data_IF_205433387123
#
_entry.id   IF_205433387123
#
_cell.length_a   1.000
_cell.length_b   1.000
_cell.length_c   1.000
_cell.angle_alpha   90.00
_cell.angle_beta   90.00
_cell.angle_gamma   90.00
#
_symmetry.space_group_name_H-M   'P 1'
#
loop_
_entity.id
_entity.type
_entity.pdbx_description
1 polymer ?
#
# COMPACT_ATOMS: atom_id res chain seq x y z
N UNK A 1 4.30 -5.93 16.95
CA UNK A 1 3.64 -6.91 15.22
C UNK A 1 1.88 -6.26 15.62
N UNK A 2 2.29 -5.90 13.99
CA UNK A 2 0.58 -5.11 13.20
C UNK A 2 0.20 -6.31 12.50
N UNK A 3 0.81 -6.73 11.49
CA UNK A 3 0.49 -7.97 10.60
C UNK A 3 1.51 -9.08 10.78
N UNK A 4 0.77 -10.47 10.79
CA UNK A 4 1.39 -11.34 10.40
C UNK A 4 0.93 -12.40 9.58
N UNK A 5 1.39 -12.99 8.16
CA UNK A 5 1.15 -13.85 7.53
C UNK A 5 1.73 -14.92 7.30
N UNK A 6 1.18 -16.20 7.39
CA UNK A 6 1.72 -17.31 8.07
C UNK A 6 1.13 -18.41 6.66
N UNK A 7 2.46 -19.17 6.17
CA UNK A 7 2.07 -19.92 5.16
C UNK A 7 1.36 -19.85 4.13
N UNK A 8 1.08 -18.81 3.66
CA UNK A 8 0.20 -18.64 2.57
C UNK A 8 0.34 -19.20 1.22
N UNK A 9 -0.13 -19.71 0.52
CA UNK A 9 -0.53 -20.03 -0.90
C UNK A 9 -1.51 -19.45 -1.45
N UNK A 10 -1.66 -19.63 -3.16
CA UNK A 10 -2.29 -18.96 -3.90
C UNK A 10 -2.15 -19.38 -5.04
N UNK A 11 -2.79 -19.61 -6.31
CA UNK A 11 -3.09 -19.50 -7.19
C UNK A 11 -4.21 -19.16 -8.28
N UNK A 12 -3.91 -18.34 -9.16
CA UNK A 12 -4.94 -17.73 -10.09
C UNK A 12 -5.66 -19.21 -10.74
N UNK A 13 -6.94 -19.33 -11.34
CA UNK A 13 -8.06 -20.23 -11.71
C UNK A 13 -7.00 -21.21 -13.25
N UNK A 14 -5.73 -20.25 -13.32
CA UNK A 14 -5.91 -21.02 -15.04
C UNK A 14 -3.99 -20.66 -14.98
N UNK A 15 -3.74 -20.82 -13.52
CA UNK A 15 -2.07 -20.72 -13.30
C UNK A 15 -1.53 -22.66 -13.95
N UNK A 16 -0.56 -22.35 -14.35
CA UNK A 16 0.13 -23.38 -14.55
C UNK A 16 0.85 -24.03 -13.01
N UNK A 17 1.23 -22.96 -12.58
CA UNK A 17 1.91 -23.27 -11.14
C UNK A 17 1.56 -22.36 -9.97
N UNK A 18 1.77 -22.78 -8.84
CA UNK A 18 1.54 -21.94 -7.33
C UNK A 18 2.38 -20.33 -7.40
N UNK A 19 1.24 -19.00 -7.51
CA UNK A 19 1.39 -17.86 -8.06
C UNK A 19 1.91 -17.13 -6.37
N UNK A 20 1.73 -17.98 -5.88
CA UNK A 20 2.17 -17.59 -4.33
C UNK A 20 2.58 -18.90 -3.64
N UNK A 21 3.62 -19.10 -2.64
CA UNK A 21 3.75 -20.52 -1.97
C UNK A 21 4.45 -20.42 -1.15
N UNK A 22 4.38 -20.73 0.41
CA UNK A 22 4.25 -20.82 1.77
C UNK A 22 4.81 -19.70 2.15
N UNK A 23 4.32 -18.15 1.49
CA UNK A 23 4.65 -17.38 2.08
C UNK A 23 4.62 -16.36 3.26
N UNK A 24 5.14 -16.00 4.23
CA UNK A 24 5.24 -15.73 5.67
C UNK A 24 6.33 -14.77 5.74
N UNK A 25 5.64 -13.76 6.44
CA UNK A 25 6.03 -12.78 6.45
C UNK A 25 5.12 -11.54 8.04
N UNK A 26 5.86 -10.97 8.60
CA UNK A 26 5.44 -10.04 10.01
C UNK A 26 6.29 -8.88 9.17
N UNK A 27 5.21 -7.65 10.03
CA UNK A 27 5.14 -6.24 10.30
C UNK A 27 5.09 -5.73 11.67
N UNK A 28 6.22 -4.83 11.99
CA UNK A 28 5.92 -3.78 13.30
C UNK A 28 5.10 -2.73 12.71
N UNK A 29 4.68 -1.93 14.00
CA UNK A 29 3.74 -0.85 13.77
C UNK A 29 4.86 0.18 13.31
N UNK A 30 4.49 1.16 12.45
CA UNK A 30 5.22 2.37 11.57
C UNK A 30 6.31 1.77 10.80
N UNK A 31 6.74 0.79 10.71
CA UNK A 31 7.37 0.28 9.69
C UNK A 31 7.41 0.54 7.90
N UNK A 32 8.19 0.97 7.40
CA UNK A 32 8.00 0.68 6.13
C UNK A 32 8.66 -0.50 5.29
N UNK A 33 7.87 -1.34 5.04
CA UNK A 33 8.30 -2.71 4.24
C UNK A 33 8.29 -2.92 2.61
N UNK A 34 9.47 -3.11 2.48
CA UNK A 34 9.28 -3.14 0.46
C UNK A 34 9.35 -4.12 0.03
N UNK A 35 8.63 -4.87 -0.89
CA UNK A 35 8.80 -6.00 -0.86
C UNK A 35 8.93 -6.01 -2.76
N UNK A 36 10.31 -6.67 -2.76
CA UNK A 36 11.39 -6.39 -4.38
C UNK A 36 11.42 -7.53 -5.07
N UNK A 37 11.14 -7.85 -6.31
CA UNK A 37 11.61 -8.73 -7.09
C UNK A 37 11.22 -8.22 -8.53
N UNK A 38 11.30 -9.50 -9.56
CA UNK A 38 10.85 -9.32 -10.88
C UNK A 38 9.39 -9.06 -11.04
N UNK A 39 9.38 -8.86 -12.08
CA UNK A 39 7.34 -9.04 -13.02
C UNK A 39 7.42 -10.54 -12.80
N UNK A 40 6.63 -10.75 -12.31
CA UNK A 40 5.64 -12.09 -12.50
C UNK A 40 6.28 -12.46 -11.17
N UNK A 41 6.96 -11.79 -10.11
CA UNK A 41 7.68 -13.00 -8.72
C UNK A 41 6.35 -13.30 -7.83
N UNK A 42 4.97 -12.73 -8.31
CA UNK A 42 4.12 -12.65 -7.07
C UNK A 42 4.28 -10.95 -6.53
N UNK A 43 4.32 -10.06 -6.36
CA UNK A 43 4.45 -9.10 -5.31
C UNK A 43 3.12 -8.25 -5.42
N UNK A 44 2.42 -8.19 -6.37
CA UNK A 44 1.23 -7.66 -6.43
C UNK A 44 0.26 -8.90 -5.54
N UNK A 45 0.33 -9.62 -5.93
CA UNK A 45 -0.40 -10.69 -5.38
C UNK A 45 -0.74 -10.92 -4.31
N UNK A 46 0.65 -10.77 -3.65
CA UNK A 46 0.64 -10.47 -1.86
C UNK A 46 0.18 -9.49 -1.14
N UNK A 47 -0.25 -8.84 -2.13
CA UNK A 47 -0.51 -7.12 -1.82
C UNK A 47 -2.16 -7.37 -1.74
N UNK A 48 -3.02 -7.81 -2.98
CA UNK A 48 -3.98 -8.35 -3.23
C UNK A 48 -4.46 -9.01 -1.88
N UNK A 49 -3.80 -10.02 -1.71
CA UNK A 49 -4.21 -11.39 -0.63
C UNK A 49 -4.40 -10.35 0.87
N UNK A 50 -3.26 -9.32 1.06
CA UNK A 50 -3.14 -8.51 2.37
C UNK A 50 -4.88 -7.90 2.40
N UNK A 51 -4.61 -7.21 1.67
CA UNK A 51 -6.00 -6.06 0.46
C UNK A 51 -7.47 -7.24 0.55
N UNK A 52 -7.66 -8.16 0.93
CA UNK A 52 -8.53 -9.02 0.72
C UNK A 52 -9.22 -8.91 -0.74
N UNK A 53 -8.72 -9.15 -1.80
CA UNK A 53 -8.95 -8.67 -3.17
C UNK A 53 -8.83 -9.87 -3.54
N UNK A 54 -7.97 -11.03 -3.36
CA UNK A 54 -8.04 -12.26 -3.35
C UNK A 54 -8.31 -13.12 -2.25
N UNK A 55 -8.63 -14.79 -2.34
CA UNK A 55 -9.12 -15.39 -1.62
C UNK A 55 -7.40 -16.67 -1.45
N UNK A 56 -6.84 -16.82 -0.56
CA UNK A 56 -6.07 -17.56 -0.34
C UNK A 56 -6.16 -19.01 -0.57
N UNK A 57 -5.41 -20.13 -0.91
CA UNK A 57 -5.84 -21.49 -0.53
C UNK A 57 -5.40 -22.19 0.70
N UNK A 58 -4.39 -21.06 0.83
CA UNK A 58 -3.90 -21.92 2.34
C UNK A 58 -3.16 -20.56 2.80
N UNK A 59 -3.30 -21.03 4.56
CA UNK A 59 -2.39 -19.92 5.71
C UNK A 59 -3.34 -19.36 6.06
N UNK A 60 -3.03 -18.06 6.62
CA UNK A 60 -3.27 -17.32 8.33
C UNK A 60 -2.82 -16.19 8.17
N UNK A 61 -3.84 -15.09 8.33
CA UNK A 61 -3.15 -13.32 8.07
C UNK A 61 -4.00 -12.38 9.22
N UNK A 62 -3.35 -12.43 9.87
CA UNK A 62 -4.07 -11.59 11.67
C UNK A 62 -3.57 -10.15 11.01
N UNK A 63 -3.89 -8.93 11.13
CA UNK A 63 -3.74 -7.37 11.36
C UNK A 63 -4.55 -6.63 12.75
N UNK A 64 -3.52 -6.34 13.90
CA UNK A 64 -3.68 -5.68 14.71
C UNK A 64 -4.59 -7.12 16.04
N UNK A 65 -3.72 -8.37 15.93
CA UNK A 65 -4.25 -9.25 16.38
C UNK A 65 -5.67 -9.90 16.34
N UNK A 66 -6.19 -9.74 14.77
CA UNK A 66 -7.85 -10.03 14.53
C UNK A 66 -7.12 -10.92 13.34
N UNK A 67 -7.55 -12.03 13.28
CA UNK A 67 -7.84 -12.94 12.07
C UNK A 67 -8.54 -12.16 10.80
N UNK A 68 -7.54 -11.83 9.20
CA UNK A 68 -8.28 -11.21 8.34
C UNK A 68 -8.26 -12.79 7.34
N UNK A 69 -7.82 -13.80 7.80
CA UNK A 69 -8.33 -14.79 6.73
C UNK A 69 -6.99 -16.07 7.66
N UNK A 70 -8.24 -17.11 7.76
CA UNK A 70 -7.99 -18.79 8.10
C UNK A 70 -8.62 -19.93 6.99
N UNK A 71 -8.60 -21.13 7.82
CA UNK A 71 -9.46 -22.19 6.63
C UNK A 71 -11.04 -21.59 7.26
N UNK A 72 -11.13 -21.39 7.77
CA UNK A 72 -12.84 -20.94 8.25
C UNK A 72 -13.57 -19.33 8.21
N UNK A 73 -11.99 -18.58 8.09
CA UNK A 73 -12.39 -16.95 8.33
C UNK A 73 -12.02 -16.52 6.92
N UNK A 74 -12.61 -15.38 6.13
CA UNK A 74 -12.87 -14.62 4.97
C UNK A 74 -13.12 -12.70 5.34
N UNK A 75 -12.74 -11.97 6.14
CA UNK A 75 -12.78 -10.73 6.33
C UNK A 75 -12.55 -10.14 4.92
N UNK A 76 -13.96 -9.47 4.63
CA UNK A 76 -13.85 -8.57 3.36
C UNK A 76 -13.04 -7.41 3.41
N UNK A 77 -12.60 -6.94 1.65
CA UNK A 77 -11.79 -5.77 1.68
C UNK A 77 -11.65 -4.92 2.98
N UNK A 78 -13.07 -4.48 2.82
CA UNK A 78 -13.88 -2.90 3.01
C UNK A 78 -13.69 -2.98 4.80
N UNK A 79 -13.25 -4.39 5.28
CA UNK A 79 -13.29 -4.07 6.84
C UNK A 79 -11.71 -4.58 7.72
N UNK A 80 -11.16 -4.70 6.75
CA UNK A 80 -9.47 -4.88 6.94
C UNK A 80 -9.10 -3.84 7.62
N UNK A 81 -9.53 -2.97 7.29
CA UNK A 81 -8.65 -1.57 7.59
C UNK A 81 -7.68 -1.22 7.26
N UNK A 82 -7.42 -1.63 5.97
CA UNK A 82 -6.26 -1.64 5.07
C UNK A 82 -6.72 -0.31 3.91
N UNK A 83 -5.68 0.79 3.61
CA UNK A 83 -5.64 1.46 2.66
C UNK A 83 -4.64 0.76 1.36
N UNK A 84 -5.01 0.96 -0.05
CA UNK A 84 -4.19 0.70 -0.80
C UNK A 84 -3.88 2.07 -1.84
N UNK A 85 -2.85 2.01 -2.67
CA UNK A 85 -2.85 3.02 -3.74
C UNK A 85 -2.39 2.25 -4.80
N UNK A 86 -2.56 2.09 -5.49
CA UNK A 86 -2.58 1.63 -6.74
C UNK A 86 -1.51 2.29 -7.68
N UNK A 87 -0.70 1.63 -8.85
CA UNK A 87 -0.45 1.98 -9.93
C UNK A 87 -0.45 3.28 -10.98
N UNK A 88 -2.01 3.41 -10.99
CA UNK A 88 -2.45 4.40 -11.69
C UNK A 88 -3.14 4.88 -11.07
N UNK A 89 -2.97 5.34 -9.67
CA UNK A 89 -3.55 6.00 -8.62
C UNK A 89 -4.97 5.97 -8.65
N UNK A 90 -6.13 5.52 -9.74
CA UNK A 90 -7.41 5.13 -9.35
C UNK A 90 -7.95 5.88 -9.26
N UNK A 91 -7.62 7.39 -9.16
CA UNK A 91 -8.45 8.69 -8.70
C UNK A 91 -9.71 8.35 -9.86
N UNK A 92 -11.00 8.73 -8.86
CA UNK A 92 -12.07 9.10 -9.52
C UNK A 92 -12.38 10.36 -10.41
N UNK A 93 -12.13 10.55 -12.05
CA UNK A 93 -12.01 11.54 -12.49
C UNK A 93 -13.26 12.44 -12.35
N UNK A 94 -14.11 12.18 -12.36
CA UNK A 94 -15.42 12.82 -11.72
C UNK A 94 -15.57 13.72 -10.75
N UNK A 95 -14.67 13.46 -9.82
CA UNK A 95 -14.47 14.25 -8.42
C UNK A 95 -13.60 15.12 -8.03
N UNK A 96 -13.44 15.81 -7.25
CA UNK A 96 -12.41 16.77 -6.99
C UNK A 96 -11.18 15.83 -5.77
N UNK A 97 -10.49 16.84 -5.59
CA UNK A 97 -9.67 16.31 -4.81
C UNK A 97 -10.49 15.88 -3.31
N UNK A 98 -11.07 16.68 -2.87
CA UNK A 98 -11.80 16.62 -1.79
C UNK A 98 -12.55 15.68 -1.40
N UNK A 99 -13.51 15.51 -2.89
CA UNK A 99 -14.63 14.51 -3.51
C UNK A 99 -13.67 13.25 -3.17
N UNK A 100 -12.41 13.14 -3.83
CA UNK A 100 -11.87 11.81 -3.59
C UNK A 100 -11.21 11.05 -2.48
N UNK A 101 -10.56 12.80 -1.55
CA UNK A 101 -10.72 11.95 -0.05
C UNK A 101 -11.43 11.71 1.01
N UNK A 102 -12.69 12.51 0.49
CA UNK A 102 -14.11 12.55 1.37
C UNK A 102 -14.79 10.86 0.78
N UNK A 103 -14.29 10.11 -0.08
CA UNK A 103 -15.06 9.18 -0.39
C UNK A 103 -15.09 7.67 0.62
N UNK A 104 -13.78 7.57 1.23
CA UNK A 104 -13.69 6.81 2.12
C UNK A 104 -14.45 7.40 3.54
N UNK A 105 -14.74 8.41 3.59
CA UNK A 105 -14.86 9.01 5.06
C UNK A 105 -16.23 9.09 5.26
N UNK A 106 -17.18 7.86 4.53
CA UNK A 106 -18.55 8.19 4.33
C UNK A 106 -19.67 7.85 5.65
N UNK A 107 -19.01 7.14 6.46
CA UNK A 107 -19.70 6.63 7.52
C UNK A 107 -18.93 7.88 9.02
N UNK A 108 -18.13 8.87 8.65
CA UNK A 108 -17.93 9.82 9.75
C UNK A 108 -18.64 10.83 9.44
N UNK A 109 -19.40 11.60 10.63
CA UNK A 109 -20.32 12.73 10.80
C UNK A 109 -19.56 13.87 9.91
N UNK A 110 -20.53 14.94 9.62
CA UNK A 110 -20.24 15.88 8.49
C UNK A 110 -18.62 16.79 9.00
N UNK A 111 -18.91 17.15 10.63
CA UNK A 111 -17.88 18.05 11.26
C UNK A 111 -16.85 16.92 10.76
N UNK A 112 -16.45 15.91 11.67
CA UNK A 112 -15.32 14.88 11.74
C UNK A 112 -14.80 14.65 10.59
N UNK A 113 -15.67 14.71 9.29
CA UNK A 113 -15.18 14.40 7.91
C UNK A 113 -14.15 15.70 7.62
N UNK A 114 -14.89 16.57 8.02
CA UNK A 114 -14.50 18.20 7.34
C UNK A 114 -13.30 18.65 8.22
N UNK A 115 -12.65 18.24 9.61
CA UNK A 115 -11.68 18.20 10.29
C UNK A 115 -10.96 17.15 9.96
N UNK A 116 -10.90 16.12 9.02
CA UNK A 116 -10.21 14.67 9.01
C UNK A 116 -9.87 15.21 7.56
N UNK A 117 -10.42 15.33 6.33
CA UNK A 117 -10.12 16.29 5.20
C UNK A 117 -9.04 17.57 5.18
N UNK A 118 -9.56 18.59 6.22
CA UNK A 118 -8.09 19.31 6.46
C UNK A 118 -7.04 19.01 6.97
N UNK A 119 -7.05 17.69 7.87
CA UNK A 119 -6.33 17.60 8.35
C UNK A 119 -5.08 16.70 7.46
N UNK A 120 -5.97 15.44 6.50
CA UNK A 120 -5.08 15.01 5.51
C UNK A 120 -4.66 15.94 4.33
N UNK A 121 -5.09 16.82 4.07
CA UNK A 121 -4.17 17.96 2.89
C UNK A 121 -3.53 18.39 3.53
N UNK A 122 -3.25 18.62 4.61
CA UNK A 122 -2.43 19.99 5.20
C UNK A 122 -0.94 19.07 4.99
N UNK A 123 -1.38 17.46 5.62
CA UNK A 123 -0.05 16.31 5.82
C UNK A 123 0.30 16.05 4.24
N UNK A 124 -0.34 16.27 3.43
CA UNK A 124 0.20 15.47 2.15
C UNK A 124 0.62 17.18 1.32
N UNK A 125 0.30 18.06 1.84
CA UNK A 125 0.95 19.58 1.26
C UNK A 125 -0.12 19.86 -0.32
N UNK A 126 -1.53 19.35 -0.18
CA UNK A 126 -2.68 20.20 -1.20
C UNK A 126 -3.32 21.26 -0.73
N UNK A 127 -3.36 21.78 0.17
CA UNK A 127 -4.24 23.03 0.70
C UNK A 127 -4.18 23.86 -0.43
N UNK A 128 -4.92 24.44 -0.94
CA UNK A 128 -5.66 25.12 -2.09
C UNK A 128 -5.79 24.42 -3.23
N UNK A 129 -5.54 23.02 -3.34
CA UNK A 129 -6.01 22.17 -4.63
C UNK A 129 -7.09 21.36 -4.21
N UNK A 130 -8.32 21.56 -3.26
CA UNK A 130 -9.16 21.23 -2.63
C UNK A 130 -10.62 20.92 -3.82
N UNK A 131 -10.59 21.72 -4.39
CA UNK A 131 -11.72 22.12 -5.92
C UNK A 131 -10.93 21.01 -6.99
N UNK A 132 -9.99 21.19 -6.95
CA UNK A 132 -9.61 20.52 -8.36
C UNK A 132 -9.89 18.99 -8.96
N UNK A 133 -10.01 18.63 -10.16
CA UNK A 133 -10.05 17.68 -10.65
C UNK A 133 -8.68 16.94 -10.66
N UNK A 134 -8.78 15.52 -10.73
CA UNK A 134 -7.78 14.71 -11.30
C UNK A 134 -6.73 15.34 -12.68
N UNK A 135 -7.55 15.78 -13.45
CA UNK A 135 -6.57 15.95 -15.27
C UNK A 135 -6.32 17.80 -14.99
N UNK A 136 -6.44 18.09 -13.63
CA UNK A 136 -5.84 19.56 -13.56
C UNK A 136 -4.66 19.41 -12.37
N UNK A 137 -4.01 18.24 -12.50
CA UNK A 137 -3.14 18.18 -11.39
C UNK A 137 -1.98 17.32 -11.90
N UNK A 138 -0.74 17.65 -11.95
CA UNK A 138 1.01 16.55 -12.02
C UNK A 138 0.74 15.26 -11.71
N UNK A 139 1.46 14.33 -11.91
CA UNK A 139 1.15 13.37 -11.46
C UNK A 139 1.65 13.50 -9.87
N UNK A 140 2.74 14.11 -9.77
CA UNK A 140 3.22 13.82 -8.31
C UNK A 140 1.80 14.33 -6.83
N UNK A 141 1.01 15.47 -7.92
CA UNK A 141 -0.17 15.98 -7.20
C UNK A 141 -1.20 14.35 -7.14
N UNK A 142 -1.52 13.77 -7.94
CA UNK A 142 -2.35 13.16 -8.39
C UNK A 142 -2.03 11.63 -7.24
N UNK A 143 -0.75 11.60 -7.03
CA UNK A 143 -0.39 10.42 -6.30
C UNK A 143 -0.61 11.35 -4.97
N UNK A 144 0.04 12.21 -4.23
CA UNK A 144 -0.81 12.90 -2.87
C UNK A 144 -1.88 12.62 -2.58
N UNK A 145 -2.72 12.74 -3.98
CA UNK A 145 -4.57 12.84 -3.53
C UNK A 145 -4.59 11.37 -2.86
N UNK A 146 -4.13 10.43 -4.12
CA UNK A 146 -4.29 8.93 -3.89
C UNK A 146 -4.03 8.40 -2.23
N UNK A 147 -2.84 9.11 -1.94
CA UNK A 147 -2.13 8.56 -0.86
C UNK A 147 -3.07 9.18 0.30
N UNK A 148 -3.61 10.76 0.03
CA UNK A 148 -4.75 11.01 0.99
C UNK A 148 -5.70 10.16 1.26
N UNK A 149 -6.70 9.68 0.02
CA UNK A 149 -6.98 9.04 0.00
C UNK A 149 -8.00 8.17 0.80
N UNK A 150 -6.33 6.91 0.73
CA UNK A 150 -6.19 5.77 1.25
C UNK A 150 -5.21 5.92 3.19
N UNK A 151 -5.18 7.45 3.34
CA UNK A 151 -5.11 7.40 4.58
C UNK A 151 -6.35 8.20 5.26
N UNK A 152 -7.08 8.98 4.32
CA UNK A 152 -8.12 9.62 5.49
C UNK A 152 -9.10 8.50 6.15
N UNK A 153 -9.59 7.07 5.78
CA UNK A 153 -10.05 6.35 7.16
C UNK A 153 -9.40 5.65 7.80
N UNK A 154 -8.09 6.57 7.74
CA UNK A 154 -7.17 5.95 9.46
C UNK A 154 -6.27 4.18 9.74
N UNK A 155 -6.38 3.75 8.31
CA UNK A 155 -6.05 2.12 8.10
C UNK A 155 -4.74 2.11 8.85
N UNK A 156 -4.63 0.47 9.96
CA UNK A 156 -3.83 0.17 10.16
C UNK A 156 -2.84 -0.15 9.13
N UNK A 157 -3.20 -0.24 8.03
CA UNK A 157 -1.59 -0.35 7.22
C UNK A 157 -1.97 0.22 5.36
N UNK A 158 -1.26 0.60 5.00
CA UNK A 158 -1.33 1.38 3.52
C UNK A 158 -0.35 0.36 2.73
N UNK A 159 -1.23 0.13 1.68
CA UNK A 159 -0.68 -0.42 0.66
C UNK A 159 0.16 -0.02 -0.72
N UNK A 160 1.17 -0.15 -1.18
CA UNK A 160 1.05 0.91 -2.40
C UNK A 160 2.24 -0.25 -3.53
N UNK A 161 1.28 -0.65 -4.73
CA UNK A 161 1.90 -1.10 -6.08
C UNK A 161 2.25 -0.29 -6.74
N UNK A 162 3.30 -0.51 -6.87
CA UNK A 162 4.55 0.15 -8.17
C UNK A 162 3.84 1.81 -7.91
N UNK A 163 4.10 2.51 -6.73
CA UNK A 163 3.36 4.10 -7.27
C UNK A 163 4.35 4.92 -7.79
N UNK A 164 5.58 4.58 -8.30
CA UNK A 164 6.67 5.43 -9.22
C UNK A 164 6.84 5.32 -10.33
N UNK A 165 6.38 3.64 -11.04
CA UNK A 165 6.49 3.66 -12.45
C UNK A 165 5.89 4.30 -13.70
N UNK A 166 4.66 4.80 -13.21
CA UNK A 166 4.43 6.08 -13.77
C UNK A 166 5.42 7.63 -13.95
N UNK A 167 6.37 7.54 -12.81
CA UNK A 167 6.73 9.05 -13.26
C UNK A 167 7.97 9.04 -13.99
N UNK A 168 8.72 10.07 -14.18
CA UNK A 168 10.04 10.49 -14.54
C UNK A 168 11.17 10.29 -13.82
N UNK A 169 12.06 9.93 -13.81
CA UNK A 169 13.68 9.71 -12.98
C UNK A 169 13.65 10.59 -12.19
N UNK A 170 13.96 12.19 -12.71
CA UNK A 170 13.74 13.34 -11.72
C UNK A 170 12.41 13.42 -10.70
N UNK A 171 11.73 13.62 -11.16
CA UNK A 171 10.67 13.71 -9.85
C UNK A 171 10.21 12.57 -8.83
N UNK A 172 11.23 10.81 -9.45
CA UNK A 172 10.79 9.78 -9.03
C UNK A 172 11.78 9.96 -7.16
N UNK A 173 13.07 10.69 -7.72
CA UNK A 173 14.06 10.66 -6.37
C UNK A 173 13.17 11.67 -5.54
N UNK A 174 12.36 12.83 -6.30
CA UNK A 174 12.10 13.96 -5.53
C UNK A 174 10.54 13.52 -4.60
N UNK A 175 9.63 12.36 -5.23
CA UNK A 175 8.41 11.98 -4.26
C UNK A 175 9.13 10.93 -3.82
N UNK A 176 9.71 10.64 -3.95
CA UNK A 176 10.57 9.05 -2.73
C UNK A 176 10.45 9.25 -1.32
N UNK A 177 11.09 10.56 -1.60
CA UNK A 177 11.93 11.33 -0.16
C UNK A 177 10.37 11.55 0.70
N UNK A 178 9.85 12.61 -0.19
CA UNK A 178 8.91 13.22 0.38
C UNK A 178 7.79 12.37 0.88
N UNK A 179 7.42 10.91 0.09
CA UNK A 179 6.25 10.12 0.43
C UNK A 179 6.75 9.36 1.65
N UNK A 180 8.34 8.74 1.76
CA UNK A 180 9.15 8.66 2.78
C UNK A 180 8.67 9.77 4.43
N UNK A 181 9.31 10.71 3.84
CA UNK A 181 8.93 12.34 5.23
C UNK A 181 7.45 11.83 5.26
N UNK A 182 6.43 11.75 5.01
CA UNK A 182 5.09 12.16 5.09
C UNK A 182 4.52 10.72 6.03
N UNK A 183 5.00 9.59 5.56
CA UNK A 183 5.01 8.36 6.11
C UNK A 183 5.30 8.49 7.82
N UNK A 184 6.27 8.44 8.10
CA UNK A 184 7.30 8.42 9.15
C UNK A 184 6.78 10.06 9.75
N UNK A 185 6.33 10.99 9.87
CA UNK A 185 5.80 12.06 10.02
C UNK A 185 4.63 11.25 10.71
N UNK A 186 3.84 10.35 9.99
CA UNK A 186 2.10 10.42 10.69
C UNK A 186 2.04 9.17 11.09
N UNK A 187 3.47 8.22 11.25
CA UNK A 187 3.72 6.92 11.99
C UNK A 187 3.16 5.80 11.16
N UNK A 188 2.78 6.00 9.89
CA UNK A 188 1.89 5.40 8.88
C UNK A 188 2.64 4.17 8.76
N UNK A 189 2.43 2.86 9.05
CA UNK A 189 3.40 1.46 8.46
C UNK A 189 2.51 1.17 7.31
N UNK A 190 3.06 0.74 6.20
CA UNK A 190 3.29 0.89 4.50
C UNK A 190 4.07 -0.30 4.06
N UNK A 191 3.53 -1.01 3.26
CA UNK A 191 4.23 -2.27 2.69
C UNK A 191 4.19 -1.31 0.72
N UNK A 192 5.27 -1.68 0.38
CA UNK A 192 5.56 -1.05 -0.69
C UNK A 192 6.04 -2.33 -1.68
N UNK A 193 5.51 -2.32 -3.09
CA UNK A 193 6.04 -3.36 -4.02
C UNK A 193 6.52 -2.35 -5.12
N UNK A 194 7.46 -2.82 -5.65
CA UNK A 194 8.42 -2.65 -6.92
C UNK A 194 9.67 -3.77 -7.23
N UNK A 195 10.50 -3.63 -9.09
CA UNK A 195 10.94 -3.86 -9.22
C UNK A 195 12.12 -3.11 -9.14
N UNK A 196 12.55 -1.77 -8.83
CA UNK A 196 13.44 -1.14 -8.61
C UNK A 196 13.98 -0.99 -7.35
N UNK A 197 15.15 -1.21 -7.16
CA UNK A 197 16.27 -1.20 -6.22
C UNK A 197 16.45 0.06 -5.34
N UNK A 198 16.31 1.07 -6.30
CA UNK A 198 16.87 2.58 -5.92
C UNK A 198 15.09 2.34 -4.77
N UNK A 199 13.88 2.40 -5.41
CA UNK A 199 12.53 2.85 -4.29
C UNK A 199 13.08 1.80 -3.44
N UNK A 200 13.23 0.97 -3.32
CA UNK A 200 13.60 0.19 -2.55
C UNK A 200 14.81 0.51 -1.00
N UNK A 201 15.52 0.94 -1.65
CA UNK A 201 17.28 1.47 -1.29
C UNK A 201 15.85 3.15 -0.34
N UNK A 202 15.98 3.58 -0.99
CA UNK A 202 15.29 5.08 -0.30
C UNK A 202 14.14 5.17 0.70
N UNK A 203 13.15 4.05 0.43
CA UNK A 203 12.04 4.16 1.03
C UNK A 203 11.71 3.25 2.59
N UNK A 204 12.74 1.43 2.25
CA UNK A 204 12.01 1.22 2.82
C UNK A 204 13.07 1.11 4.73
N UNK A 205 12.74 0.88 5.16
CA UNK A 205 12.96 -0.30 6.43
C UNK A 205 13.73 -1.33 6.39
N UNK A 206 12.60 -2.14 5.69
CA UNK A 206 13.33 -3.55 5.81
C UNK A 206 12.14 -3.71 4.40
N UNK A 207 13.52 -4.73 3.63
CA UNK A 207 13.17 -5.39 2.56
C UNK A 207 13.15 -6.85 2.39
N UNK A 208 11.78 -7.55 1.87
CA UNK A 208 11.50 -8.88 0.92
C UNK A 208 12.07 -9.08 0.20
N UNK A 209 13.06 -9.72 -0.51
CA UNK A 209 13.04 -9.91 -2.10
C UNK A 209 12.21 -11.66 -1.77
N UNK A 210 11.55 -11.50 -3.10
CA UNK A 210 10.82 -12.45 -3.86
C UNK A 210 10.94 -12.86 -5.08
N UNK A 211 10.82 -13.95 -5.18
CA UNK A 211 11.40 -14.99 -6.70
C UNK A 211 10.37 -16.03 -7.03
N UNK A 212 9.76 -16.04 -7.94
CA UNK A 212 8.62 -17.20 -8.52
C UNK A 212 8.14 -17.57 -7.10
N UNK A 213 7.03 -16.62 -6.29
CA UNK A 213 6.21 -16.77 -5.28
C UNK A 213 6.73 -17.17 -4.00
N UNK A 214 8.17 -17.12 -3.88
CA UNK A 214 8.71 -17.06 -2.56
C UNK A 214 9.32 -16.20 -2.00
N UNK A 215 9.62 -16.52 -0.93
CA UNK A 215 10.53 -15.72 -0.26
C UNK A 215 12.09 -15.55 -0.02
N UNK A 216 12.89 -14.99 -0.54
CA UNK A 216 14.19 -15.47 -0.53
C UNK A 216 15.08 -14.87 0.30
N UNK A 217 14.81 -13.97 0.58
CA UNK A 217 15.81 -13.31 1.63
C UNK A 217 14.35 -11.87 2.14
N UNK A 218 15.25 -11.63 3.64
CA UNK A 218 14.39 -10.59 4.39
C UNK A 218 15.59 -10.21 5.04
N UNK A 219 15.72 -8.52 5.03
CA UNK A 219 17.03 -7.96 5.66
C UNK A 219 16.66 -6.24 5.64
N UNK A 220 17.53 -5.46 5.97
CA UNK A 220 17.77 -4.30 6.04
C UNK A 220 18.05 -4.04 4.54
N UNK A 221 17.81 -2.80 3.79
CA UNK A 221 18.24 -2.60 2.48
C UNK A 221 19.81 -2.43 1.68
N UNK A 222 20.66 -2.33 3.03
CA UNK A 222 21.81 -2.17 2.86
C UNK A 222 22.33 -4.21 2.67
N UNK A 223 21.75 -5.07 3.65
CA UNK A 223 21.67 -6.61 3.55
C UNK A 223 21.01 -7.28 2.15
N UNK A 224 20.33 -6.41 1.56
CA UNK A 224 19.42 -7.32 0.84
C UNK A 224 19.89 -6.77 -1.07
N UNK A 225 20.68 -5.59 -0.86
CA UNK A 225 20.51 -4.95 -2.54
C UNK A 225 22.58 -4.41 -2.12
N UNK A 226 23.10 -5.14 -1.71
CA UNK A 226 24.27 -5.45 -2.18
C UNK A 226 24.82 -5.73 -3.31
#
# INVERSE_FOLDING_TARGET
MVMQLQNVTFSYRNAKEKTIQHVSMEMEKGEILTILGQSGSGKSTVLRLIAGLEVPEEGMMTINGSTMFDQETFVQPEKRGVGMVFQDYALFPHMTVAGNIKFGLKKMKRTERDERLASVIELVGLKGFEKRYPHELSGGQQQRVALARAMAPNPSIILFDEPFSNLDADLQIKIRDELRTILKKAGITAIFVTHDQADARAIADRVILMEKGHIVKIGTPDLILC
#
